data_IF_333188733982
#
_entry.id   IF_333188733982
#
_cell.length_a   1.000
_cell.length_b   1.000
_cell.length_c   1.000
_cell.angle_alpha   90.00
_cell.angle_beta   90.00
_cell.angle_gamma   90.00
#
_symmetry.space_group_name_H-M   'P 1'
#
loop_
_entity.id
_entity.type
_entity.pdbx_description
1 polymer ?
#
# COMPACT_ATOMS: atom_id res chain seq x y z
N UNK A 1 0.25 -3.58 -5.91
CA UNK A 1 -1.11 -3.82 -5.76
C UNK A 1 -1.49 -2.98 -4.78
N UNK A 2 -2.39 -2.00 -5.85
CA UNK A 2 -3.56 -1.09 -4.80
C UNK A 2 -4.72 -1.44 -4.54
N UNK A 3 -4.79 -1.53 -2.83
CA UNK A 3 -5.65 -2.38 -2.14
C UNK A 3 -7.00 -0.82 -2.04
N UNK A 4 -7.84 -1.40 -3.03
CA UNK A 4 -8.50 -0.20 -3.20
C UNK A 4 -9.73 0.15 -2.06
N UNK A 5 -9.62 -0.90 -1.29
CA UNK A 5 -10.35 -1.40 0.18
C UNK A 5 -9.45 -1.77 1.25
N UNK A 6 -9.31 -0.93 2.14
CA UNK A 6 -8.54 -1.59 3.20
C UNK A 6 -9.25 -2.12 4.22
N UNK A 7 -10.46 -3.03 3.84
CA UNK A 7 -11.90 -3.89 4.37
C UNK A 7 -11.06 -5.40 4.47
N UNK A 8 -10.76 -5.64 5.50
CA UNK A 8 -10.55 -7.33 5.85
C UNK A 8 -11.68 -7.80 5.71
N UNK A 9 -12.76 -7.50 5.62
CA UNK A 9 -13.99 -8.08 5.12
C UNK A 9 -14.40 -8.63 3.64
N UNK A 10 -12.90 -8.02 3.12
CA UNK A 10 -13.19 -8.23 1.41
C UNK A 10 -12.45 -9.52 0.79
N UNK A 11 -11.74 -10.02 1.97
CA UNK A 11 -10.78 -11.08 1.74
C UNK A 11 -11.32 -12.68 2.09
N UNK A 12 -10.35 -13.06 0.56
CA UNK A 12 -11.17 -14.83 0.44
C UNK A 12 -10.78 -15.77 1.89
N UNK A 13 -11.28 -17.03 1.87
CA UNK A 13 -11.22 -17.75 3.12
C UNK A 13 -9.62 -17.99 3.01
N UNK A 14 -8.65 -17.97 4.19
CA UNK A 14 -7.42 -18.40 3.90
C UNK A 14 -7.08 -19.92 3.96
N UNK A 15 -6.59 -20.38 3.14
CA UNK A 15 -6.46 -21.41 2.90
C UNK A 15 -5.10 -22.09 3.96
N UNK A 16 -5.20 -22.61 5.01
CA UNK A 16 -4.54 -22.61 5.56
C UNK A 16 -5.18 -24.89 6.79
N UNK A 17 -4.62 -25.35 7.28
CA UNK A 17 -4.57 -26.34 7.56
C UNK A 17 -5.81 -26.25 9.10
N UNK A 18 -6.87 -26.99 9.31
CA UNK A 18 -7.76 -26.99 9.93
C UNK A 18 -7.17 -26.69 11.11
N UNK A 19 -5.76 -27.55 11.79
CA UNK A 19 -5.40 -27.39 13.25
C UNK A 19 -4.87 -25.59 13.37
N UNK A 20 -4.71 -24.92 13.05
CA UNK A 20 -4.01 -23.87 12.90
C UNK A 20 -4.82 -22.53 12.42
N UNK A 21 -5.92 -22.94 11.74
CA UNK A 21 -7.05 -21.93 11.27
C UNK A 21 -6.98 -20.80 12.41
N UNK A 22 -7.62 -21.06 13.59
CA UNK A 22 -7.95 -19.80 14.40
C UNK A 22 -6.11 -19.17 14.94
N UNK A 23 -5.32 -19.75 15.00
CA UNK A 23 -4.55 -18.66 15.43
C UNK A 23 -3.90 -18.49 14.15
N UNK A 24 -4.27 -18.23 12.57
CA UNK A 24 -3.88 -17.61 11.66
C UNK A 24 -4.86 -16.55 11.56
N UNK A 25 -6.18 -16.91 11.64
CA UNK A 25 -7.29 -15.56 11.21
C UNK A 25 -6.60 -14.79 12.93
N UNK A 26 -6.37 -15.05 13.84
CA UNK A 26 -6.50 -14.59 15.17
C UNK A 26 -4.90 -13.48 14.63
N UNK A 27 -3.93 -13.89 13.87
CA UNK A 27 -2.73 -13.46 13.48
C UNK A 27 -3.23 -12.39 12.32
N UNK A 28 -4.16 -12.66 11.63
CA UNK A 28 -4.38 -11.83 10.30
C UNK A 28 -5.21 -10.64 10.86
N UNK A 29 -5.87 -10.69 12.17
CA UNK A 29 -6.98 -9.94 12.67
C UNK A 29 -5.93 -9.32 13.36
N UNK A 30 -5.24 -9.81 13.88
CA UNK A 30 -4.12 -9.02 14.68
C UNK A 30 -3.12 -7.57 13.62
N UNK A 31 -2.92 -8.42 12.53
CA UNK A 31 -2.42 -7.60 11.56
C UNK A 31 -3.39 -6.64 11.28
N UNK A 32 -4.23 -6.88 10.71
CA UNK A 32 -5.17 -5.98 10.29
C UNK A 32 -5.22 -4.57 11.28
N UNK A 33 -5.56 -4.70 12.14
CA UNK A 33 -5.10 -4.09 13.49
C UNK A 33 -3.87 -2.70 13.53
N UNK A 34 -3.30 -3.36 13.55
CA UNK A 34 -2.08 -2.28 13.02
C UNK A 34 -1.72 -1.59 11.87
N UNK A 35 -2.43 -2.61 11.21
CA UNK A 35 -2.55 -1.74 10.27
C UNK A 35 -3.49 -0.36 9.89
N UNK A 36 -4.10 0.16 10.74
CA UNK A 36 -5.34 0.55 11.19
C UNK A 36 -4.62 1.57 12.57
N UNK A 37 -3.81 1.23 13.23
CA UNK A 37 -3.18 2.26 13.95
C UNK A 37 -2.32 3.39 13.33
N UNK A 38 -2.30 4.36 13.78
CA UNK A 38 -2.20 5.95 13.46
C UNK A 38 -0.45 5.95 13.37
N UNK A 39 0.55 4.87 14.33
CA UNK A 39 1.67 4.87 14.62
C UNK A 39 2.06 4.05 13.68
N UNK A 40 1.45 3.26 12.51
CA UNK A 40 2.30 2.78 11.31
C UNK A 40 1.75 3.16 10.08
N UNK A 41 0.72 4.61 9.93
CA UNK A 41 0.64 5.28 9.11
C UNK A 41 1.00 6.66 8.33
N UNK A 42 1.00 6.95 7.64
CA UNK A 42 1.55 7.83 7.30
C UNK A 42 0.90 8.82 5.77
N UNK A 43 0.18 10.03 6.80
CA UNK A 43 -1.15 10.46 5.82
C UNK A 43 -0.74 11.79 5.77
N UNK A 44 -0.44 12.22 4.44
CA UNK A 44 -0.63 13.91 4.11
C UNK A 44 -1.25 14.12 2.77
N UNK A 45 -1.71 15.46 2.25
CA UNK A 45 -2.24 15.71 1.53
C UNK A 45 -0.82 16.29 -0.07
N UNK A 46 -1.25 15.30 -1.17
CA UNK A 46 -1.04 15.88 -2.03
C UNK A 46 -1.44 16.99 -2.68
N UNK A 47 -0.37 17.85 -3.61
CA UNK A 47 -0.62 19.05 -4.19
C UNK A 47 -0.55 19.07 -6.16
N UNK A 48 -1.12 20.17 -6.41
CA UNK A 48 -0.29 20.31 -7.76
C UNK A 48 0.63 20.17 -8.17
N UNK A 49 1.57 18.89 -8.86
CA UNK A 49 3.30 18.96 -9.18
C UNK A 49 3.66 17.91 -7.97
N UNK A 50 3.17 17.80 -7.19
CA UNK A 50 3.83 16.57 -6.30
C UNK A 50 3.73 15.13 -7.03
N UNK A 51 5.24 14.69 -6.67
CA UNK A 51 5.48 12.96 -7.01
C UNK A 51 5.51 12.53 -6.18
N UNK A 52 4.94 11.27 -5.64
CA UNK A 52 5.04 10.57 -4.58
C UNK A 52 5.51 9.03 -5.04
N UNK A 53 6.70 8.71 -4.85
CA UNK A 53 7.13 7.42 -4.91
C UNK A 53 7.27 6.41 -4.24
N UNK A 54 7.42 5.64 -3.62
CA UNK A 54 7.49 4.36 -3.38
C UNK A 54 7.54 2.64 -3.83
N UNK A 55 8.25 2.13 -2.72
CA UNK A 55 8.74 0.87 -3.12
C UNK A 55 7.05 -0.08 -2.17
N UNK A 56 6.58 -0.56 -3.63
CA UNK A 56 5.03 -1.30 -3.82
C UNK A 56 5.18 -2.93 -2.68
N UNK A 57 6.35 -3.03 -2.57
CA UNK A 57 6.56 -4.03 -2.08
C UNK A 57 6.57 -4.52 -0.84
N UNK A 58 6.90 -3.21 -0.02
CA UNK A 58 7.28 -3.11 1.93
C UNK A 58 6.06 -2.17 1.84
N UNK A 59 5.19 -0.88 1.15
CA UNK A 59 4.34 -0.35 1.53
C UNK A 59 2.33 -0.95 1.11
N UNK A 60 2.03 -0.53 1.92
CA UNK A 60 0.40 -0.70 1.54
C UNK A 60 0.07 0.93 1.92
N UNK A 61 -0.99 1.26 0.56
CA UNK A 61 -0.97 2.57 0.23
C UNK A 61 -2.73 2.42 0.05
N UNK A 62 -3.34 3.80 0.44
CA UNK A 62 -4.83 3.96 0.16
C UNK A 62 -4.89 5.23 0.28
N UNK A 63 -6.15 5.58 -0.26
CA UNK A 63 -6.68 6.93 -0.19
C UNK A 63 -7.37 7.25 0.96
N UNK A 64 -7.61 8.18 1.30
CA UNK A 64 -9.56 8.58 2.36
C UNK A 64 -10.29 8.68 1.42
N UNK A 65 -11.34 9.19 2.00
CA UNK A 65 -12.46 9.25 0.93
C UNK A 65 -12.67 10.97 0.33
N UNK A 66 -12.59 11.19 -0.81
CA UNK A 66 -12.99 12.68 -1.03
C UNK A 66 -14.10 13.07 -1.65
N UNK A 67 -14.42 14.10 -1.23
CA UNK A 67 -15.65 14.66 -2.10
C UNK A 67 -15.69 15.14 -3.67
N UNK A 68 -16.49 13.84 -4.43
CA UNK A 68 -16.40 14.13 -6.11
C UNK A 68 -16.53 15.84 -6.49
N UNK A 69 -17.41 16.65 -5.19
CA UNK A 69 -18.15 18.30 -6.11
C UNK A 69 -16.94 18.84 -5.54
N UNK A 70 -15.58 18.85 -4.62
CA UNK A 70 -14.61 19.64 -3.97
C UNK A 70 -13.99 20.59 -5.12
N UNK A 71 -13.99 19.45 -6.52
CA UNK A 71 -13.24 20.15 -7.77
C UNK A 71 -12.39 18.74 -8.32
N UNK A 72 -11.62 19.19 -9.41
CA UNK A 72 -11.00 18.49 -10.58
C UNK A 72 -9.96 17.82 -9.72
N UNK A 73 -9.71 16.37 -9.53
CA UNK A 73 -8.64 15.76 -9.33
C UNK A 73 -7.85 15.03 -10.51
N UNK A 74 -6.99 15.15 -10.85
CA UNK A 74 -6.07 14.09 -11.61
C UNK A 74 -5.06 13.63 -10.78
N UNK A 75 -5.02 12.71 -10.99
CA UNK A 75 -3.79 11.72 -10.82
C UNK A 75 -3.32 10.47 -11.41
N UNK A 76 -2.03 10.64 -11.99
CA UNK A 76 -1.12 9.59 -12.91
C UNK A 76 0.01 8.88 -11.83
N UNK A 77 -0.59 7.73 -12.28
CA UNK A 77 0.37 6.63 -11.72
C UNK A 77 1.25 5.77 -12.84
N UNK A 78 2.49 5.83 -12.72
CA UNK A 78 3.07 4.87 -12.96
C UNK A 78 3.53 3.54 -12.68
N UNK A 79 3.99 2.41 -13.23
CA UNK A 79 5.14 1.87 -12.51
C UNK A 79 6.62 1.50 -13.35
N UNK A 80 7.36 1.11 -12.66
CA UNK A 80 8.79 0.97 -12.81
C UNK A 80 9.30 -0.38 -12.06
N UNK A 81 10.01 -0.96 -13.13
CA UNK A 81 10.89 -2.39 -12.23
C UNK A 81 11.76 -2.11 -11.13
N UNK A 82 11.67 -2.31 -10.32
CA UNK A 82 12.52 -2.58 -8.97
C UNK A 82 14.20 -2.72 -9.76
N UNK A 83 14.51 -3.60 -10.91
CA UNK A 83 15.75 -3.52 -11.05
C UNK A 83 16.41 -2.94 -11.88
N UNK A 84 15.44 -2.47 -12.76
CA UNK A 84 15.70 -1.06 -13.64
C UNK A 84 16.39 0.22 -12.89
N UNK A 85 15.62 0.54 -11.82
CA UNK A 85 16.31 1.40 -10.58
C UNK A 85 17.55 1.08 -9.67
N UNK A 86 17.76 0.08 -9.76
CA UNK A 86 18.35 -0.70 -8.62
C UNK A 86 20.40 -0.82 -9.92
N UNK A 87 19.70 -0.84 -11.23
CA UNK A 87 20.53 -1.49 -12.44
C UNK A 87 21.55 0.27 -12.73
N UNK A 88 20.01 1.52 -13.00
CA UNK A 88 20.98 2.56 -12.81
C UNK A 88 21.25 3.52 -11.75
N UNK A 89 21.25 2.79 -10.68
CA UNK A 89 21.56 3.82 -9.50
C UNK A 89 23.36 2.86 -9.41
N UNK A 90 23.08 1.53 -9.53
CA UNK A 90 24.63 1.28 -9.41
C UNK A 90 25.56 1.81 -11.02
N UNK A 91 24.86 1.86 -11.43
CA UNK A 91 25.64 2.68 -13.05
C UNK A 91 26.32 3.77 -12.70
N UNK A 92 24.82 4.98 -11.88
CA UNK A 92 25.62 6.27 -11.74
C UNK A 92 26.90 6.17 -10.51
N UNK A 93 26.43 5.13 -9.58
CA UNK A 93 28.06 5.09 -8.60
C UNK A 93 28.98 4.56 -9.02
N UNK A 94 29.34 3.98 -10.48
CA UNK A 94 30.31 3.10 -11.07
C UNK A 94 31.29 4.41 -11.37
N UNK A 95 30.83 5.91 -11.76
CA UNK A 95 31.47 6.79 -12.07
C UNK A 95 31.52 8.16 -10.96
#
# INVERSE_FOLDING_TARGET
MCIRDSSIATLDALDCHPDIMDSVYKAHHRFGNLLHDSKFQINFRLEPGDIFSFNNRRLLHGRTEFDPNSGHRHLQGYYMDRDEIIGRLKFLKSY
#
